data_IF_725717914306
#
_entry.id   IF_725717914306
#
_cell.length_a   1.000
_cell.length_b   1.000
_cell.length_c   1.000
_cell.angle_alpha   90.00
_cell.angle_beta   90.00
_cell.angle_gamma   90.00
#
_symmetry.space_group_name_H-M   'P 1'
#
loop_
_entity.id
_entity.type
_entity.pdbx_description
1 polymer ?
#
# COMPACT_ATOMS: atom_id res chain seq x y z
N UNK A 1 -12.01 -19.73 8.32
CA UNK A 1 -11.33 -19.51 8.29
C UNK A 1 -12.07 -17.90 8.59
N UNK A 2 -11.11 -17.15 9.69
CA UNK A 2 -11.90 -16.02 9.72
C UNK A 2 -12.76 -15.07 8.89
N UNK A 3 -13.39 -13.86 9.08
CA UNK A 3 -14.08 -13.48 8.36
C UNK A 3 -13.04 -12.00 8.02
N UNK A 4 -12.85 -11.48 7.11
CA UNK A 4 -12.50 -9.80 7.01
C UNK A 4 -13.37 -9.06 7.71
N UNK A 5 -12.67 -8.63 9.09
CA UNK A 5 -12.97 -7.10 9.79
C UNK A 5 -12.72 -6.18 9.26
N UNK A 6 -13.64 -5.00 9.35
CA UNK A 6 -13.49 -3.52 8.83
C UNK A 6 -11.91 -3.06 9.67
N UNK A 7 -11.18 -3.46 11.08
CA UNK A 7 -10.29 -3.58 11.55
C UNK A 7 -9.22 -3.66 10.67
N UNK A 8 -9.28 -5.37 9.48
CA UNK A 8 -8.56 -5.48 9.20
C UNK A 8 -8.14 -4.63 7.59
N UNK A 9 -9.30 -4.01 6.94
CA UNK A 9 -9.17 -3.36 6.44
C UNK A 9 -8.65 -1.85 6.03
N UNK A 10 -8.84 -1.59 7.43
CA UNK A 10 -8.03 -0.22 7.62
C UNK A 10 -6.31 -0.07 6.93
N UNK A 11 -5.92 -1.11 7.54
CA UNK A 11 -4.12 -0.91 6.86
C UNK A 11 -4.02 -1.26 5.07
N UNK A 12 -4.89 -1.38 4.73
CA UNK A 12 -5.09 -1.84 3.07
C UNK A 12 -6.17 -0.85 2.97
N UNK A 13 -6.03 0.38 2.54
CA UNK A 13 -7.27 1.27 1.69
C UNK A 13 -7.12 1.07 0.94
N UNK A 14 -6.05 0.65 -0.28
CA UNK A 14 -6.27 0.61 -1.70
C UNK A 14 -7.31 -0.29 -2.05
N UNK A 15 -7.40 -1.34 -0.95
CA UNK A 15 -8.28 -2.57 -1.50
C UNK A 15 -9.73 -2.14 -1.57
N UNK A 16 -10.59 -2.25 -3.65
CA UNK A 16 -12.00 -1.81 -3.31
C UNK A 16 -13.11 -1.99 -2.49
N UNK A 17 -13.00 -3.24 -1.14
CA UNK A 17 -13.60 -3.21 -0.16
C UNK A 17 -13.43 -2.10 1.00
N UNK A 18 -12.04 -1.72 1.03
CA UNK A 18 -11.69 -0.40 2.03
C UNK A 18 -12.46 0.78 1.32
N UNK A 19 -12.44 1.43 0.02
CA UNK A 19 -12.74 2.01 -0.47
C UNK A 19 -14.11 2.22 -0.58
N UNK A 20 -15.40 1.17 -1.11
CA UNK A 20 -16.73 1.48 -0.81
C UNK A 20 -16.85 1.55 0.30
N UNK A 21 -16.27 1.22 1.88
CA UNK A 21 -16.92 1.66 3.06
C UNK A 21 -16.50 3.43 2.99
N UNK A 22 -15.45 4.48 2.38
CA UNK A 22 -15.63 5.92 2.36
C UNK A 22 -17.02 6.02 1.28
N UNK A 23 -17.23 5.71 0.63
CA UNK A 23 -18.40 5.93 -0.45
C UNK A 23 -19.39 5.89 -0.08
N UNK A 24 -19.73 4.96 1.11
CA UNK A 24 -21.21 4.66 1.57
C UNK A 24 -21.42 5.60 2.51
N UNK A 25 -20.14 6.44 3.28
CA UNK A 25 -20.56 6.79 4.47
C UNK A 25 -20.48 8.68 3.65
N UNK A 26 -20.61 8.97 2.78
CA UNK A 26 -20.99 10.09 1.96
C UNK A 26 -19.38 11.37 2.47
N UNK A 27 -18.54 11.10 2.34
CA UNK A 27 -17.27 11.75 2.85
C UNK A 27 -17.06 12.13 1.45
N UNK A 28 -17.78 14.05 1.76
CA UNK A 28 -17.61 14.79 0.32
C UNK A 28 -16.08 15.44 0.69
N UNK A 29 -15.19 15.24 -0.36
CA UNK A 29 -14.08 16.14 0.22
C UNK A 29 -14.31 17.66 0.10
N UNK A 30 -15.31 18.31 -0.54
CA UNK A 30 -15.87 19.91 -0.57
C UNK A 30 -16.92 20.11 0.57
N UNK A 31 -16.22 20.08 1.93
CA UNK A 31 -16.61 20.94 3.21
C UNK A 31 -16.01 20.24 4.00
N UNK A 32 -15.04 19.17 4.45
CA UNK A 32 -14.42 18.46 5.09
C UNK A 32 -13.56 20.09 5.98
N UNK A 33 -12.97 20.69 5.74
CA UNK A 33 -12.87 21.63 6.74
C UNK A 33 -13.62 22.80 7.32
N UNK A 34 -14.86 22.47 7.07
CA UNK A 34 -15.96 23.33 7.70
C UNK A 34 -16.79 22.57 8.93
N UNK A 35 -15.85 21.13 9.24
CA UNK A 35 -16.52 20.39 10.24
C UNK A 35 -15.23 20.10 11.15
N UNK A 36 -15.30 20.32 12.65
CA UNK A 36 -14.37 19.68 13.74
C UNK A 36 -13.41 18.29 13.00
N UNK A 37 -14.50 17.41 12.98
CA UNK A 37 -14.07 15.84 12.99
C UNK A 37 -13.11 15.67 11.38
N UNK A 38 -13.81 17.36 10.38
CA UNK A 38 -12.95 16.92 9.34
C UNK A 38 -11.60 17.88 8.86
N UNK A 39 -11.18 18.85 9.64
CA UNK A 39 -10.27 19.14 10.31
C UNK A 39 -9.32 18.57 10.64
N UNK A 40 -9.76 17.55 11.24
CA UNK A 40 -9.03 16.72 12.38
C UNK A 40 -7.94 15.55 11.14
N UNK A 41 -9.22 15.23 10.30
CA UNK A 41 -8.41 14.39 9.24
C UNK A 41 -7.25 14.91 8.41
N UNK A 42 -8.02 16.29 7.96
CA UNK A 42 -6.67 17.26 7.51
C UNK A 42 -5.60 17.22 7.59
N UNK A 43 -5.75 17.48 9.41
CA UNK A 43 -4.54 17.68 9.96
C UNK A 43 -3.39 16.13 10.04
N UNK A 44 -4.24 15.48 10.13
CA UNK A 44 -3.93 14.03 10.16
C UNK A 44 -3.22 13.40 9.03
N UNK A 45 -3.76 13.79 7.81
CA UNK A 45 -3.36 13.84 6.43
C UNK A 45 -1.90 14.10 6.20
N UNK A 46 -2.18 15.93 6.65
CA UNK A 46 -0.91 16.39 6.30
C UNK A 46 0.46 16.49 6.93
N UNK A 47 0.19 15.65 8.65
CA UNK A 47 1.17 15.14 9.14
C UNK A 47 1.21 13.39 8.92
N UNK A 48 0.78 12.69 8.29
CA UNK A 48 0.88 11.61 7.26
C UNK A 48 1.76 11.66 6.11
N UNK A 49 1.38 13.18 5.39
CA UNK A 49 2.63 13.48 4.54
C UNK A 49 4.05 14.33 4.74
N UNK A 50 4.15 14.93 6.11
CA UNK A 50 5.15 15.06 6.46
C UNK A 50 6.29 14.49 7.03
N UNK A 51 5.52 13.40 7.57
CA UNK A 51 6.02 11.78 8.10
C UNK A 51 6.87 10.68 7.23
N UNK A 52 6.31 11.16 5.93
CA UNK A 52 7.04 10.44 4.70
C UNK A 52 8.22 11.16 4.20
N UNK A 53 8.05 12.42 4.49
CA UNK A 53 8.88 13.55 3.84
C UNK A 53 10.03 13.56 4.52
N UNK A 54 9.49 13.92 6.34
CA UNK A 54 10.81 13.59 6.75
C UNK A 54 11.36 12.39 6.95
N UNK A 55 11.11 11.28 6.69
CA UNK A 55 12.34 9.86 6.53
C UNK A 55 11.84 9.20 7.61
N UNK A 56 11.28 9.50 8.57
CA UNK A 56 10.47 8.38 9.92
C UNK A 56 9.74 7.27 9.17
N UNK A 57 10.06 6.08 9.98
CA UNK A 57 10.00 4.66 9.43
C UNK A 57 8.44 4.32 9.17
N UNK A 58 7.59 4.47 10.04
CA UNK A 58 5.84 5.00 9.56
C UNK A 58 5.18 5.48 10.42
N UNK A 59 4.15 6.48 9.72
CA UNK A 59 2.98 6.74 10.73
C UNK A 59 2.57 5.99 11.33
N UNK A 60 2.16 6.25 12.72
CA UNK A 60 1.44 5.61 13.35
C UNK A 60 0.07 5.22 13.17
N UNK A 61 -0.35 4.22 13.69
CA UNK A 61 -2.00 4.15 13.33
C UNK A 61 -2.90 5.00 14.63
N UNK A 62 -3.64 5.28 14.07
CA UNK A 62 -4.81 6.07 14.85
C UNK A 62 -5.40 5.43 16.17
N UNK A 63 -4.34 5.68 17.22
CA UNK A 63 -5.07 4.94 18.67
C UNK A 63 -6.57 5.54 19.44
N UNK A 64 -7.30 6.55 17.98
CA UNK A 64 -8.14 7.21 18.65
C UNK A 64 -9.70 7.12 18.61
N UNK A 65 -9.60 5.58 18.02
CA UNK A 65 -10.44 4.53 17.96
C UNK A 65 -11.86 4.87 16.74
N UNK A 66 -11.02 6.17 16.31
CA UNK A 66 -11.93 6.45 14.54
C UNK A 66 -11.51 4.85 13.88
N UNK A 67 -12.44 3.92 13.62
CA UNK A 67 -12.54 3.01 12.78
C UNK A 67 -12.28 3.72 11.52
N UNK A 68 -12.28 4.59 10.81
CA UNK A 68 -12.26 5.22 9.31
C UNK A 68 -11.49 6.33 8.52
N UNK A 69 -10.35 6.48 9.80
CA UNK A 69 -9.54 7.53 10.37
C UNK A 69 -8.21 7.33 9.33
N UNK A 70 -7.55 6.14 9.26
CA UNK A 70 -6.86 5.49 8.62
C UNK A 70 -6.91 5.78 7.18
N UNK A 71 -8.16 5.14 6.76
CA UNK A 71 -8.53 5.41 5.18
C UNK A 71 -8.44 6.53 5.12
N UNK A 72 -9.67 7.44 5.66
CA UNK A 72 -9.77 8.36 5.08
C UNK A 72 -9.00 9.58 5.09
N UNK A 73 -7.73 9.62 6.12
CA UNK A 73 -6.39 10.34 6.20
C UNK A 73 -5.41 10.02 4.90
N UNK A 74 -5.24 8.24 4.57
CA UNK A 74 -4.78 8.12 3.64
C UNK A 74 -4.96 9.00 2.43
N UNK A 75 -6.69 8.67 1.67
CA UNK A 75 -7.09 9.23 0.76
C UNK A 75 -7.38 10.53 0.78
N UNK A 76 -7.14 11.48 1.42
CA UNK A 76 -6.56 13.17 2.29
C UNK A 76 -5.00 13.16 1.57
N UNK A 77 -4.40 12.80 2.01
CA UNK A 77 -2.88 12.32 1.89
C UNK A 77 -2.63 12.41 0.26
N UNK A 78 -3.29 11.22 -0.15
CA UNK A 78 -2.82 11.15 -1.31
C UNK A 78 -3.02 12.30 -2.50
N UNK A 79 -4.31 13.35 -2.31
CA UNK A 79 -4.84 14.33 -2.58
C UNK A 79 -3.25 15.20 -2.12
N UNK A 80 -3.08 15.39 -1.66
CA UNK A 80 -2.24 16.54 -0.68
C UNK A 80 -0.55 16.51 -1.61
N UNK A 81 -0.28 15.43 -0.93
CA UNK A 81 0.75 14.75 -2.42
C UNK A 81 0.67 14.98 -3.78
N UNK A 82 -0.40 15.13 -4.58
CA UNK A 82 -0.95 15.41 -6.16
C UNK A 82 -0.87 17.02 -6.04
N UNK A 83 -1.46 17.51 -5.17
CA UNK A 83 -1.00 18.70 -4.84
C UNK A 83 0.25 19.50 -4.96
N UNK A 84 1.08 18.77 -4.75
CA UNK A 84 2.49 19.29 -4.54
C UNK A 84 3.44 19.46 -5.53
N UNK A 85 2.78 18.82 -6.53
CA UNK A 85 3.23 18.28 -8.17
C UNK A 85 4.52 18.48 -8.26
N UNK A 86 5.21 17.38 -6.97
CA UNK A 86 6.79 17.05 -6.49
C UNK A 86 7.04 15.90 -7.09
N UNK A 87 7.88 15.68 -7.84
CA UNK A 87 7.92 13.70 -8.03
C UNK A 87 9.22 13.50 -7.07
N UNK A 88 9.80 14.12 -5.99
CA UNK A 88 10.75 13.51 -5.26
C UNK A 88 9.43 13.44 -3.96
N UNK A 89 8.35 14.20 -3.84
CA UNK A 89 7.83 14.15 -2.68
C UNK A 89 6.85 13.09 -2.68
N UNK A 90 6.14 13.18 -4.22
CA UNK A 90 5.20 12.03 -4.43
C UNK A 90 6.01 10.48 -4.09
N UNK A 91 7.73 10.41 -4.68
CA UNK A 91 8.40 9.08 -4.63
C UNK A 91 8.54 8.87 -2.85
N UNK A 92 9.00 10.09 -2.10
CA UNK A 92 8.76 9.63 -0.40
C UNK A 92 7.43 9.20 0.15
N UNK A 93 6.19 9.90 -0.10
CA UNK A 93 4.84 9.15 0.04
C UNK A 93 4.76 7.87 0.03
N UNK A 94 4.94 7.55 -1.51
CA UNK A 94 4.76 5.96 -1.76
C UNK A 94 5.35 5.41 -1.05
N UNK A 95 6.62 5.55 -1.11
CA UNK A 95 7.66 4.30 -0.21
C UNK A 95 7.34 4.08 0.81
N UNK A 96 6.93 5.72 1.97
CA UNK A 96 6.77 5.73 2.98
C UNK A 96 5.15 4.26 2.97
N UNK A 97 4.56 4.66 2.18
CA UNK A 97 3.33 3.85 2.49
C UNK A 97 3.26 2.22 2.13
N UNK A 98 4.14 2.24 1.42
CA UNK A 98 4.69 0.70 0.59
C UNK A 98 4.98 0.13 2.05
N UNK A 99 6.35 0.87 2.99
CA UNK A 99 6.76 0.30 3.99
C UNK A 99 5.66 -0.21 4.62
N UNK A 100 4.75 0.66 5.17
CA UNK A 100 3.76 0.53 6.02
C UNK A 100 2.48 -0.16 5.89
N UNK A 101 1.98 -0.60 4.54
CA UNK A 101 1.34 -1.87 4.06
C UNK A 101 2.35 -2.76 4.26
N UNK A 102 3.16 -3.20 4.04
CA UNK A 102 4.27 -4.45 4.30
C UNK A 102 4.09 -4.67 5.39
N UNK A 103 4.76 -3.53 6.37
CA UNK A 103 5.12 -3.74 7.39
C UNK A 103 3.74 -4.72 8.45
N UNK A 104 2.00 -4.00 8.20
CA UNK A 104 1.04 -4.65 8.85
C UNK A 104 0.98 -5.96 7.67
N UNK A 105 1.26 -6.27 6.36
CA UNK A 105 1.08 -7.65 6.07
C UNK A 105 1.98 -8.85 6.33
N UNK A 106 3.37 -8.25 7.42
CA UNK A 106 4.25 -9.46 7.46
C UNK A 106 3.74 -9.51 8.62
N UNK A 107 3.33 -8.94 9.94
CA UNK A 107 2.22 -9.20 10.65
C UNK A 107 1.15 -9.81 11.22
N UNK A 108 0.51 -9.43 9.72
CA UNK A 108 -1.03 -10.45 9.69
C UNK A 108 -1.27 -11.31 10.10
N UNK A 109 -2.07 -11.63 11.01
CA UNK A 109 -2.29 -13.05 11.33
C UNK A 109 -3.68 -13.64 10.71
N UNK A 110 -4.73 -12.53 10.31
CA UNK A 110 -5.62 -12.93 9.41
C UNK A 110 -5.59 -13.65 8.27
N UNK A 111 -5.24 -15.28 8.24
CA UNK A 111 -5.36 -15.40 6.71
C UNK A 111 -6.58 -14.98 5.63
N UNK A 112 -7.23 -14.68 5.71
CA UNK A 112 -8.41 -14.40 4.92
C UNK A 112 -7.83 -13.13 4.42
N UNK A 113 -7.06 -11.71 4.80
CA UNK A 113 -7.31 -10.96 4.73
C UNK A 113 -5.93 -10.35 3.72
N UNK A 114 -5.18 -11.59 4.56
CA UNK A 114 -3.49 -11.65 4.10
C UNK A 114 -3.65 -12.15 2.15
N UNK A 115 -4.20 -13.16 2.32
CA UNK A 115 -4.73 -14.25 1.04
C UNK A 115 -5.24 -13.05 0.10
N UNK A 116 -6.27 -12.36 1.06
CA UNK A 116 -7.29 -11.44 -0.54
C UNK A 116 -6.29 -10.18 -1.01
N UNK A 117 -5.42 -9.99 -0.09
CA UNK A 117 -4.10 -8.35 -0.62
C UNK A 117 -3.08 -9.33 -1.11
N UNK A 118 -2.63 -10.24 -1.17
CA UNK A 118 -1.84 -11.13 -2.47
C UNK A 118 -2.67 -11.17 -3.67
N UNK A 119 -4.34 -11.52 -3.51
CA UNK A 119 -4.74 -11.38 -4.48
C UNK A 119 -5.21 -10.58 -5.83
N UNK A 120 -4.81 -9.44 -5.29
CA UNK A 120 -5.26 -7.98 -5.49
C UNK A 120 -3.84 -7.67 -6.47
N UNK A 121 -2.94 -8.79 -6.15
CA UNK A 121 -1.60 -8.52 -7.11
C UNK A 121 -1.60 -9.80 -7.95
N UNK A 122 -2.64 -10.72 -7.96
CA UNK A 122 -2.23 -12.18 -8.20
C UNK A 122 -1.48 -12.70 -8.01
N UNK A 123 -0.85 -12.80 -6.77
CA UNK A 123 0.50 -14.13 -6.11
C UNK A 123 -0.74 -14.59 -4.53
N UNK A 124 0.06 -15.65 -4.94
CA UNK A 124 0.32 -16.53 -3.55
C UNK A 124 1.37 -16.12 -2.57
N UNK A 125 0.86 -16.28 -1.57
CA UNK A 125 1.88 -16.19 0.52
C UNK A 125 3.04 -17.51 -0.06
N UNK A 126 2.79 -18.20 -0.86
CA UNK A 126 3.10 -19.79 -0.54
C UNK A 126 3.77 -19.51 -2.37
N UNK A 127 3.68 -19.03 -2.99
CA UNK A 127 4.22 -19.43 -4.39
C UNK A 127 5.62 -19.52 -4.23
N UNK A 128 6.27 -20.68 -4.39
CA UNK A 128 7.47 -20.79 -5.14
C UNK A 128 8.24 -20.43 -6.26
N UNK A 129 7.18 -20.27 -7.40
CA UNK A 129 7.43 -20.09 -8.50
C UNK A 129 6.68 -18.86 -9.13
N UNK A 130 7.23 -18.09 -10.01
CA UNK A 130 6.13 -16.41 -10.51
C UNK A 130 6.02 -17.12 -11.85
N UNK A 131 5.49 -16.64 -12.93
CA UNK A 131 5.87 -16.72 -14.24
C UNK A 131 6.45 -16.04 -14.47
N UNK A 132 7.12 -15.81 -15.56
CA UNK A 132 8.72 -15.26 -15.97
C UNK A 132 8.21 -13.77 -16.50
N UNK A 133 6.40 -13.98 -16.76
CA UNK A 133 5.57 -12.21 -16.96
C UNK A 133 6.18 -11.58 -15.17
N UNK A 134 5.10 -12.53 -14.40
CA UNK A 134 5.00 -11.63 -13.07
C UNK A 134 6.64 -11.81 -12.67
N UNK A 135 7.18 -12.20 -12.68
CA UNK A 135 8.77 -11.85 -11.89
C UNK A 135 9.24 -10.72 -12.46
N UNK A 136 8.86 -10.43 -13.88
CA UNK A 136 9.85 -9.25 -14.75
C UNK A 136 9.12 -7.83 -13.83
N UNK A 137 8.13 -8.28 -14.01
CA UNK A 137 6.92 -7.20 -13.64
C UNK A 137 6.96 -6.52 -12.27
N UNK A 138 7.40 -7.55 -11.24
CA UNK A 138 7.25 -7.33 -9.92
C UNK A 138 9.40 -6.73 -9.66
N UNK A 139 10.15 -7.12 -10.39
CA UNK A 139 11.46 -6.58 -10.20
C UNK A 139 12.23 -5.81 -10.91
N UNK A 140 11.29 -5.02 -11.62
CA UNK A 140 11.32 -3.91 -12.91
C UNK A 140 12.18 -2.67 -12.14
N UNK A 141 11.59 -2.58 -10.39
CA UNK A 141 12.60 -1.31 -10.06
C UNK A 141 13.46 -1.74 -8.85
N UNK A 142 13.73 -3.16 -9.07
CA UNK A 142 14.98 -3.69 -8.21
C UNK A 142 16.49 -3.70 -8.96
N UNK A 143 16.98 -2.74 -8.28
CA UNK A 143 18.35 -2.85 -9.09
C UNK A 143 19.24 -3.52 -8.52
N UNK A 144 19.46 -4.24 -7.69
CA UNK A 144 20.34 -5.35 -7.52
C UNK A 144 20.28 -6.31 -8.19
N UNK A 145 21.88 -6.73 -9.23
CA UNK A 145 22.29 -7.73 -9.76
C UNK A 145 21.06 -8.72 -9.81
N UNK A 146 21.41 -9.58 -8.82
CA UNK A 146 20.69 -10.72 -8.25
C UNK A 146 19.11 -11.02 -8.76
N UNK A 147 18.34 -9.96 -9.28
CA UNK A 147 16.74 -10.12 -9.69
C UNK A 147 16.56 -9.07 -10.98
N UNK A 148 18.37 -9.78 -11.50
CA UNK A 148 18.27 -9.93 -13.14
C UNK A 148 17.43 -11.07 -13.53
N UNK A 149 16.66 -11.08 -14.53
CA UNK A 149 16.01 -12.17 -14.89
C UNK A 149 17.11 -13.51 -15.42
N UNK A 150 18.43 -12.60 -16.32
CA UNK A 150 19.64 -13.73 -16.77
C UNK A 150 20.29 -14.54 -15.16
N UNK A 151 20.06 -13.70 -13.95
CA UNK A 151 20.71 -14.57 -12.96
C UNK A 151 19.85 -15.53 -12.63
N UNK A 152 18.76 -15.79 -12.67
CA UNK A 152 17.85 -16.27 -12.20
C UNK A 152 17.69 -18.23 -12.45
N UNK A 153 16.73 -19.01 -12.26
CA UNK A 153 16.77 -20.69 -12.27
C UNK A 153 15.05 -20.03 -12.96
N UNK A 154 15.05 -20.72 -14.39
CA UNK A 154 13.83 -20.65 -15.05
C UNK A 154 14.12 -22.07 -15.69
N UNK A 155 12.60 -22.41 -15.71
CA UNK A 155 12.25 -23.72 -16.04
C UNK A 155 11.15 -23.86 -16.38
N UNK A 156 10.58 -23.94 -17.38
CA UNK A 156 9.46 -24.42 -18.71
C UNK A 156 8.31 -22.69 -17.79
N UNK A 157 8.89 -21.58 -18.01
CA UNK A 157 8.71 -20.37 -18.50
C UNK A 157 8.03 -19.82 -16.93
N UNK A 158 8.71 -20.75 -15.74
CA UNK A 158 8.62 -19.96 -14.08
C UNK A 158 9.71 -19.64 -14.00
N UNK A 159 10.23 -18.47 -13.33
CA UNK A 159 11.06 -18.01 -11.83
C UNK A 159 11.29 -18.74 -10.39
N UNK A 160 11.94 -19.99 -10.00
CA UNK A 160 11.92 -20.30 -8.86
C UNK A 160 12.57 -18.93 -7.91
N UNK A 161 11.51 -18.52 -7.19
CA UNK A 161 11.72 -17.96 -5.62
C UNK A 161 11.70 -18.72 -4.12
N UNK A 162 12.70 -17.96 -3.48
CA UNK A 162 12.39 -18.03 -2.01
C UNK A 162 10.76 -17.26 -1.41
N UNK A 163 10.46 -17.51 -0.12
CA UNK A 163 9.69 -16.66 0.73
C UNK A 163 10.34 -15.26 1.00
N UNK A 164 11.88 -15.56 1.20
CA UNK A 164 12.17 -13.85 1.98
C UNK A 164 12.22 -13.16 0.24
N UNK A 165 12.46 -13.66 -0.84
CA UNK A 165 12.44 -12.98 -2.20
C UNK A 165 10.77 -13.01 -2.76
N UNK A 166 10.26 -13.10 -2.24
CA UNK A 166 8.62 -13.32 -2.56
C UNK A 166 7.96 -12.03 -1.85
N UNK A 167 8.88 -11.85 -0.33
CA UNK A 167 8.15 -10.71 0.09
C UNK A 167 8.66 -9.87 -0.14
N UNK A 168 10.03 -9.50 -0.65
CA UNK A 168 10.72 -8.47 -1.25
C UNK A 168 9.94 -7.76 -2.74
N UNK A 169 9.40 -9.23 -3.62
CA UNK A 169 9.04 -8.89 -4.56
C UNK A 169 7.58 -8.61 -4.26
N UNK A 170 7.22 -8.48 -3.46
CA UNK A 170 5.72 -8.13 -2.99
C UNK A 170 5.65 -6.59 -2.50
N UNK A 171 6.62 -6.21 -1.74
CA UNK A 171 6.99 -5.00 -1.24
C UNK A 171 7.22 -3.87 -2.57
N UNK A 172 7.47 -4.36 -3.45
CA UNK A 172 8.04 -3.57 -4.65
C UNK A 172 6.51 -3.54 -5.68
N UNK A 173 5.87 -4.46 -5.71
CA UNK A 173 5.04 -4.41 -6.59
C UNK A 173 3.85 -3.92 -5.42
N UNK A 174 3.54 -3.87 -4.11
CA UNK A 174 2.80 -2.69 -3.55
C UNK A 174 2.72 -1.24 -3.52
N UNK A 175 4.42 -1.25 -4.00
CA UNK A 175 4.94 0.48 -4.33
C UNK A 175 4.68 1.19 -5.54
N UNK A 176 4.54 -0.09 -6.16
CA UNK A 176 4.29 0.46 -7.94
C UNK A 176 3.29 0.94 -7.89
N UNK A 177 2.18 -0.15 -7.40
CA UNK A 177 0.71 0.04 -7.28
C UNK A 177 0.47 1.39 -6.50
N UNK A 178 0.75 1.79 -5.30
CA UNK A 178 0.55 3.19 -5.10
C UNK A 178 0.93 4.13 -5.18
N UNK A 179 2.21 3.67 -6.08
CA UNK A 179 2.39 4.94 -7.33
C UNK A 179 1.74 5.39 -8.51
N UNK A 180 1.16 4.35 -9.52
CA UNK A 180 1.08 4.19 -10.47
C UNK A 180 -0.48 5.20 -10.68
N UNK A 181 -1.20 5.47 -9.13
CA UNK A 181 -1.99 6.85 -9.55
C UNK A 181 -2.12 7.92 -8.57
N UNK A 182 -0.43 7.59 -8.72
CA UNK A 182 -0.11 9.20 -7.97
C UNK A 182 0.78 9.75 -9.64
N UNK A 183 0.61 11.36 -9.49
CA UNK A 183 -0.24 12.40 -9.16
C UNK A 183 -1.95 12.16 -9.49
N UNK A 184 -2.68 12.87 -9.06
CA UNK A 184 -3.93 12.58 -9.42
C UNK A 184 -4.25 13.43 -10.43
N UNK A 185 -4.53 12.86 -11.76
CA UNK A 185 -4.88 14.01 -12.54
C UNK A 185 -6.32 14.37 -12.91
#
# INVERSE_FOLDING_TARGET
MAAVELRDLLHYPFLPEAQKILASRGISVAGLSKTNPGRNYLDKAAERVVYSIDGKETYPSDTSGDNISDIVTYVLARVLVSCTKDKRTVERFVRAEAKRVFGYLRQEQNQTIKARVCAEFGISLDATRLTVLQYVEMAANIREEKWRLINREVEGGYVKISADELEILLSEKIRAHLGSSLPLA
#
